data_IF_353412530945
#
_entry.id   IF_353412530945
#
_cell.length_a   1.000
_cell.length_b   1.000
_cell.length_c   1.000
_cell.angle_alpha   90.00
_cell.angle_beta   90.00
_cell.angle_gamma   90.00
#
_symmetry.space_group_name_H-M   'P 1'
#
loop_
_entity.id
_entity.type
_entity.pdbx_description
1 polymer ?
#
# COMPACT_ATOMS: atom_id res chain seq x y z
N UNK A 1 40.05 -9.55 12.11
CA UNK A 1 39.09 -9.63 11.35
C UNK A 1 38.29 -9.03 11.29
N UNK A 2 37.97 -7.53 11.92
CA UNK A 2 36.68 -7.37 12.02
C UNK A 2 35.33 -6.89 10.48
N UNK A 3 36.13 -7.85 9.45
CA UNK A 3 35.84 -7.25 7.79
C UNK A 3 34.27 -7.95 7.24
N UNK A 4 33.82 -8.79 8.34
CA UNK A 4 32.81 -9.63 7.85
C UNK A 4 31.01 -9.31 8.25
N UNK A 5 31.45 -8.10 9.34
CA UNK A 5 30.24 -7.86 9.68
C UNK A 5 29.20 -7.19 8.85
N UNK A 6 27.66 -7.56 8.58
CA UNK A 6 27.32 -6.49 7.61
C UNK A 6 26.77 -5.25 7.71
N UNK A 7 26.03 -4.31 7.20
CA UNK A 7 25.62 -3.48 7.81
C UNK A 7 24.10 -3.52 8.59
N UNK A 8 23.82 -4.39 8.43
CA UNK A 8 22.22 -4.75 9.18
C UNK A 8 22.25 -5.31 10.71
N UNK A 9 23.70 -6.31 10.46
CA UNK A 9 23.86 -7.05 11.96
C UNK A 9 24.84 -5.67 12.71
N UNK A 10 25.62 -4.81 11.89
CA UNK A 10 26.33 -3.74 12.53
C UNK A 10 25.26 -2.93 13.42
N UNK A 11 24.17 -2.34 12.76
CA UNK A 11 22.90 -1.51 12.95
C UNK A 11 21.81 -2.64 13.98
N UNK A 12 21.89 -3.60 13.82
CA UNK A 12 21.08 -4.57 15.38
C UNK A 12 21.58 -4.36 16.29
N UNK A 13 22.99 -4.95 16.76
CA UNK A 13 23.67 -4.89 17.37
C UNK A 13 23.70 -4.02 18.29
N UNK A 14 24.15 -2.51 17.55
CA UNK A 14 24.93 -1.36 17.75
C UNK A 14 23.62 -0.36 18.20
N UNK A 15 23.18 -0.53 17.52
CA UNK A 15 21.91 0.73 17.30
C UNK A 15 20.48 0.36 17.94
N UNK A 16 20.24 -0.55 17.74
CA UNK A 16 18.88 -1.77 17.68
C UNK A 16 18.15 -0.69 19.14
N UNK A 17 19.04 -1.24 20.35
CA UNK A 17 18.53 -0.49 21.50
C UNK A 17 18.32 1.04 21.27
N UNK A 18 19.18 1.66 21.18
CA UNK A 18 18.88 2.98 21.11
C UNK A 18 17.62 3.30 20.04
N UNK A 19 17.61 2.77 18.90
CA UNK A 19 16.19 3.11 18.05
C UNK A 19 14.70 2.70 19.04
N UNK A 20 15.10 1.79 19.77
CA UNK A 20 14.05 1.44 20.84
C UNK A 20 13.49 2.14 21.51
N UNK A 21 14.75 2.91 22.09
CA UNK A 21 14.53 3.89 23.29
C UNK A 21 14.25 5.15 22.99
N UNK A 22 14.50 5.44 21.89
CA UNK A 22 13.70 6.73 21.61
C UNK A 22 12.67 6.62 20.98
N UNK A 23 12.59 5.80 19.94
CA UNK A 23 10.38 5.66 19.59
C UNK A 23 9.97 4.30 20.74
N UNK A 24 10.08 4.59 22.09
CA UNK A 24 8.99 3.42 22.66
C UNK A 24 7.57 3.43 22.39
N UNK A 25 7.09 5.14 22.13
CA UNK A 25 6.18 5.06 21.60
C UNK A 25 5.69 4.01 20.61
N UNK A 26 6.52 4.07 19.62
CA UNK A 26 5.82 3.58 18.11
C UNK A 26 6.10 1.92 18.33
N UNK A 27 5.49 0.95 17.71
CA UNK A 27 5.80 -0.42 18.05
C UNK A 27 7.19 -0.66 16.39
N UNK A 28 7.52 -1.70 16.43
CA UNK A 28 8.91 -1.74 15.38
C UNK A 28 8.21 -1.95 13.58
N UNK A 29 6.47 -2.48 14.04
CA UNK A 29 6.03 -2.65 12.38
C UNK A 29 6.21 -1.08 12.26
N UNK A 30 5.55 0.36 12.69
CA UNK A 30 6.05 1.65 11.96
C UNK A 30 7.38 1.60 11.07
N UNK A 31 8.33 1.25 11.66
CA UNK A 31 9.88 1.49 11.39
C UNK A 31 9.77 0.58 9.46
N UNK A 32 8.76 -0.35 9.73
CA UNK A 32 9.21 -1.31 8.33
C UNK A 32 8.27 -0.99 7.33
N UNK A 33 9.40 -1.22 6.22
CA UNK A 33 9.00 -0.55 4.62
C UNK A 33 8.00 -1.51 3.91
N UNK A 34 7.36 -2.15 4.66
CA UNK A 34 6.45 -4.24 4.09
C UNK A 34 5.50 -2.94 3.84
N UNK A 35 4.78 -2.51 4.15
CA UNK A 35 3.32 -1.78 3.81
C UNK A 35 3.59 -0.90 2.53
N UNK A 36 4.85 -0.31 2.37
CA UNK A 36 5.16 0.66 1.28
C UNK A 36 5.19 -0.34 0.31
N UNK A 37 6.03 -1.17 0.60
CA UNK A 37 6.16 -2.46 -0.40
C UNK A 37 5.18 -3.07 -0.89
N UNK A 38 4.15 -3.02 -0.33
CA UNK A 38 3.17 -4.42 -0.54
C UNK A 38 1.80 -3.24 -1.40
N UNK A 39 2.36 -1.78 -1.02
CA UNK A 39 1.09 -0.66 -1.94
C UNK A 39 1.86 -0.52 -3.25
N UNK A 40 3.12 -0.52 -3.14
CA UNK A 40 4.08 -0.53 -4.54
C UNK A 40 3.60 -2.03 -5.59
N UNK A 41 3.64 -2.96 -4.66
CA UNK A 41 3.42 -4.25 -5.65
C UNK A 41 2.24 -4.26 -5.97
N UNK A 42 1.41 -3.78 -5.25
CA UNK A 42 -0.17 -3.97 -5.59
C UNK A 42 -0.81 -3.19 -6.62
N UNK A 43 -0.22 -1.86 -6.92
CA UNK A 43 -0.35 -1.06 -7.97
C UNK A 43 0.46 -1.31 -9.17
N UNK A 44 1.57 -2.13 -8.91
CA UNK A 44 2.25 -2.44 -10.52
C UNK A 44 1.30 -3.33 -11.01
N UNK A 45 1.35 -4.15 -10.11
CA UNK A 45 0.35 -5.35 -10.35
C UNK A 45 -1.05 -5.51 -11.01
N UNK A 46 -1.32 -4.13 -10.41
CA UNK A 46 -3.13 -3.98 -11.19
C UNK A 46 -2.40 -2.92 -12.10
N UNK A 47 -2.20 -2.20 -12.39
CA UNK A 47 -1.79 -1.27 -13.68
C UNK A 47 -0.63 -1.42 -14.44
N UNK A 48 0.22 -2.50 -13.98
CA UNK A 48 0.81 -2.42 -15.06
C UNK A 48 0.91 -3.96 -15.55
N UNK A 49 -0.15 -4.99 -15.07
CA UNK A 49 -0.49 -6.77 -14.86
C UNK A 49 0.98 -7.19 -14.78
N UNK A 50 2.09 -6.99 -13.72
CA UNK A 50 3.39 -6.93 -13.67
C UNK A 50 4.02 -6.91 -14.94
N UNK A 51 3.92 -6.33 -15.94
CA UNK A 51 4.79 -5.94 -17.28
C UNK A 51 5.67 -4.55 -17.04
N UNK A 52 6.40 -4.32 -17.48
CA UNK A 52 7.55 -3.26 -17.71
C UNK A 52 7.55 -2.34 -19.12
N UNK A 53 6.35 -3.21 -19.79
CA UNK A 53 5.73 -2.11 -20.95
C UNK A 53 4.33 -2.00 -20.51
N UNK A 54 4.15 -0.66 -20.81
CA UNK A 54 3.14 0.09 -21.46
C UNK A 54 1.48 -0.75 -20.69
N UNK A 55 1.42 -0.81 -19.27
CA UNK A 55 0.20 -1.27 -18.88
C UNK A 55 -0.91 -1.13 -20.02
N UNK A 56 -1.99 -1.13 -19.26
CA UNK A 56 -3.39 -1.12 -19.99
C UNK A 56 -4.37 -1.95 -20.42
N UNK A 57 -5.92 -1.51 -20.78
CA UNK A 57 -6.63 -2.50 -21.61
C UNK A 57 -6.22 -2.15 -23.20
N UNK A 58 -6.31 -3.34 -23.75
CA UNK A 58 -6.05 -3.23 -25.57
C UNK A 58 -7.27 -2.89 -25.84
N UNK A 59 -8.41 -3.83 -24.80
CA UNK A 59 -10.17 -3.96 -25.33
C UNK A 59 -10.65 -2.74 -25.09
N UNK A 60 -10.28 -1.76 -24.20
CA UNK A 60 -10.97 -0.33 -23.55
C UNK A 60 -10.06 0.59 -24.36
N UNK A 61 -9.01 0.55 -24.86
CA UNK A 61 -8.29 1.56 -25.60
C UNK A 61 -7.82 2.20 -24.75
N UNK A 62 -7.64 1.49 -23.69
CA UNK A 62 -6.42 2.97 -22.40
C UNK A 62 -6.05 2.43 -21.36
N UNK A 63 -5.10 3.42 -21.57
CA UNK A 63 -3.62 3.44 -20.85
C UNK A 63 -3.73 2.99 -19.81
N UNK A 64 -2.47 2.35 -19.05
CA UNK A 64 -2.79 2.46 -17.33
C UNK A 64 -2.73 3.89 -16.49
N UNK A 65 -2.24 5.00 -17.31
CA UNK A 65 -2.39 6.11 -16.66
C UNK A 65 -3.75 6.49 -16.52
N UNK A 66 -4.51 6.63 -17.49
CA UNK A 66 -5.84 6.68 -17.51
C UNK A 66 -6.75 6.13 -16.71
N UNK A 67 -6.35 4.58 -16.48
CA UNK A 67 -6.74 3.59 -15.11
C UNK A 67 -6.25 3.89 -14.07
N UNK A 68 -5.17 4.13 -13.80
CA UNK A 68 -4.91 4.86 -12.34
C UNK A 68 -5.60 6.65 -11.90
N UNK A 69 -5.58 7.25 -12.89
CA UNK A 69 -6.17 8.71 -12.58
C UNK A 69 -7.88 8.37 -12.34
N UNK A 70 -8.95 7.26 -13.23
CA UNK A 70 -9.79 7.07 -13.17
C UNK A 70 -10.25 6.23 -11.79
N UNK A 71 -9.16 5.46 -11.04
CA UNK A 71 -9.85 4.69 -10.15
C UNK A 71 -8.96 5.58 -9.00
N UNK A 72 -8.08 6.65 -8.89
CA UNK A 72 -7.93 7.62 -8.05
C UNK A 72 -9.07 8.21 -7.76
N UNK A 73 -9.40 9.05 -8.83
CA UNK A 73 -10.60 10.13 -8.44
C UNK A 73 -11.98 9.43 -8.04
N UNK A 74 -11.93 8.22 -8.86
CA UNK A 74 -13.37 7.66 -8.06
C UNK A 74 -12.90 7.19 -6.14
N UNK A 75 -11.72 6.83 -5.87
CA UNK A 75 -11.24 6.88 -4.62
C UNK A 75 -11.53 8.16 -3.60
N UNK A 76 -11.38 9.05 -4.16
CA UNK A 76 -11.54 10.58 -3.59
C UNK A 76 -13.09 10.92 -3.50
N UNK A 77 -13.49 10.60 -4.66
CA UNK A 77 -14.85 10.62 -4.68
C UNK A 77 -15.88 10.33 -3.31
N UNK A 78 -15.27 8.83 -3.23
CA UNK A 78 -16.04 8.31 -1.87
C UNK A 78 -15.41 8.90 -0.82
N UNK A 79 -14.62 9.09 -0.49
CA UNK A 79 -13.54 9.83 0.70
C UNK A 79 -14.40 10.82 0.87
N UNK A 80 -14.17 11.85 -0.15
CA UNK A 80 -14.57 13.36 0.47
C UNK A 80 -16.31 13.29 0.25
N UNK A 81 -16.93 12.63 -0.54
CA UNK A 81 -18.26 12.72 -0.42
C UNK A 81 -18.76 11.26 0.35
N UNK A 82 -19.48 12.19 1.58
CA UNK A 82 -19.96 11.13 2.61
C UNK A 82 -20.88 10.26 1.68
N UNK A 83 -20.97 9.01 1.63
CA UNK A 83 -22.34 8.73 1.05
C UNK A 83 -23.22 8.77 2.34
N UNK A 84 -24.18 9.61 2.31
CA UNK A 84 -24.86 9.47 3.27
C UNK A 84 -25.43 8.19 3.40
N UNK A 85 -25.23 7.65 4.94
CA UNK A 85 -25.69 5.97 5.12
C UNK A 85 -26.62 5.64 4.38
N UNK A 86 -26.49 4.54 3.37
CA UNK A 86 -27.53 4.04 2.87
C UNK A 86 -28.03 3.23 3.81
N UNK A 87 -29.71 4.11 3.56
CA UNK A 87 -30.64 3.10 4.44
C UNK A 87 -30.34 1.74 4.73
N UNK A 88 -30.53 1.24 5.80
CA UNK A 88 -30.15 -0.26 6.65
C UNK A 88 -30.69 -0.90 5.57
N UNK A 89 -29.99 -1.81 4.79
CA UNK A 89 -30.86 -2.71 3.73
C UNK A 89 -31.77 -3.92 4.95
N UNK A 90 -33.14 -2.94 4.89
CA UNK A 90 -33.85 -4.22 5.46
C UNK A 90 -34.05 -5.97 5.09
N UNK A 91 -33.76 -6.54 5.34
CA UNK A 91 -33.46 -7.94 4.97
C UNK A 91 -34.84 -8.45 4.62
N UNK A 92 -35.18 -9.17 3.67
CA UNK A 92 -36.65 -9.15 3.16
C UNK A 92 -36.71 -10.63 3.33
N UNK A 93 -37.61 -11.04 4.33
CA UNK A 93 -37.42 -12.63 4.86
C UNK A 93 -38.91 -12.81 3.41
N UNK A 94 -38.62 -13.63 2.97
CA UNK A 94 -39.52 -14.50 1.59
C UNK A 94 -39.91 -15.38 2.99
N UNK A 95 -41.55 -15.25 2.78
CA UNK A 95 -42.11 -16.37 3.16
C UNK A 95 -42.50 -17.85 2.46
#
# INVERSE_FOLDING_TARGET
MPNQITPYMHALVYHGWELLEKHKRWGFKAFSCSAVEKKNHNQVSTFFRKTLKNGGDLLKRKSAIQKIIEYENRSLYFNYNVLFKSPKVKRIRIK
#
